data_IF_829033311499
#
_entry.id   IF_829033311499
#
_cell.length_a   1.000
_cell.length_b   1.000
_cell.length_c   1.000
_cell.angle_alpha   90.00
_cell.angle_beta   90.00
_cell.angle_gamma   90.00
#
_symmetry.space_group_name_H-M   'P 1'
#
loop_
_entity.id
_entity.type
_entity.pdbx_description
1 polymer ?
#
# COMPACT_ATOMS: atom_id res chain seq x y z
N UNK A 1 55.86 -33.80 40.37
CA UNK A 1 55.29 -32.34 39.81
C UNK A 1 55.55 -33.10 38.41
N UNK A 2 54.58 -33.30 37.54
CA UNK A 2 54.48 -33.43 35.97
C UNK A 2 54.61 -32.66 34.87
N UNK A 3 55.89 -32.65 34.04
CA UNK A 3 55.63 -32.06 33.47
C UNK A 3 54.40 -30.86 32.46
N UNK A 4 53.37 -32.32 32.49
CA UNK A 4 51.93 -31.48 32.11
C UNK A 4 51.37 -30.24 32.66
N UNK A 5 52.08 -30.36 34.08
CA UNK A 5 51.61 -28.85 34.88
C UNK A 5 52.07 -27.22 34.55
N UNK A 6 53.33 -27.87 34.26
CA UNK A 6 53.86 -26.73 32.99
C UNK A 6 53.43 -26.05 32.20
N UNK A 7 53.44 -26.69 31.20
CA UNK A 7 52.47 -26.73 29.86
C UNK A 7 51.26 -25.96 29.91
N UNK A 8 50.24 -26.57 31.32
CA UNK A 8 49.60 -26.24 31.50
C UNK A 8 49.40 -24.43 31.37
N UNK A 9 50.23 -24.29 32.63
CA UNK A 9 50.37 -22.78 33.06
C UNK A 9 51.27 -21.94 32.01
N UNK A 10 51.95 -22.35 31.41
CA UNK A 10 52.25 -21.74 30.06
C UNK A 10 51.16 -21.38 29.01
N UNK A 11 50.60 -22.45 28.84
CA UNK A 11 49.16 -22.07 27.83
C UNK A 11 48.49 -21.19 28.44
N UNK A 12 47.67 -21.16 30.02
CA UNK A 12 47.06 -20.18 30.49
C UNK A 12 47.57 -18.74 30.81
N UNK A 13 48.98 -18.32 30.97
CA UNK A 13 49.37 -17.42 30.73
C UNK A 13 50.13 -16.76 29.36
N UNK A 14 49.82 -17.43 28.23
CA UNK A 14 49.04 -16.76 26.85
C UNK A 14 48.26 -16.48 26.54
N UNK A 15 47.02 -17.46 27.11
CA UNK A 15 45.86 -16.76 26.72
C UNK A 15 45.03 -15.49 28.02
N UNK A 16 45.72 -15.35 28.88
CA UNK A 16 45.76 -14.07 29.63
C UNK A 16 45.91 -13.04 29.53
N UNK A 17 47.46 -13.12 28.70
CA UNK A 17 48.17 -12.15 27.54
C UNK A 17 47.13 -11.83 26.86
N UNK A 18 46.66 -12.75 25.51
CA UNK A 18 45.83 -12.13 24.90
C UNK A 18 44.57 -11.73 25.02
N UNK A 19 43.81 -12.71 25.99
CA UNK A 19 42.75 -11.10 26.47
C UNK A 19 43.32 -10.40 27.03
N UNK A 20 44.16 -10.21 27.81
CA UNK A 20 44.51 -8.84 28.30
C UNK A 20 44.80 -7.68 27.10
N UNK A 21 45.18 -7.95 25.91
CA UNK A 21 45.35 -7.35 24.67
C UNK A 21 44.14 -6.76 23.81
N UNK A 22 43.29 -7.91 23.93
CA UNK A 22 42.45 -8.02 22.46
C UNK A 22 40.91 -8.12 23.35
N UNK A 23 40.33 -8.58 24.83
CA UNK A 23 39.75 -8.49 25.66
C UNK A 23 38.47 -7.53 25.70
N UNK A 24 39.31 -6.15 25.84
CA UNK A 24 38.52 -5.00 25.71
C UNK A 24 37.70 -4.70 24.05
N UNK A 25 38.23 -5.45 22.76
CA UNK A 25 37.49 -5.20 21.82
C UNK A 25 36.96 -6.01 21.65
N UNK A 26 36.66 -7.46 22.03
CA UNK A 26 36.12 -8.21 22.12
C UNK A 26 34.97 -8.12 21.98
N UNK A 27 35.11 -7.25 23.91
CA UNK A 27 33.67 -6.85 24.89
C UNK A 27 33.36 -5.94 24.27
N UNK A 28 33.63 -5.15 23.49
CA UNK A 28 32.88 -3.82 22.68
C UNK A 28 32.00 -4.62 21.26
N UNK A 29 33.03 -5.56 20.64
CA UNK A 29 31.99 -5.87 19.29
C UNK A 29 30.81 -6.82 19.92
N UNK A 30 31.50 -7.79 21.10
CA UNK A 30 29.94 -8.49 21.30
C UNK A 30 28.76 -7.64 22.31
N UNK A 31 28.97 -6.43 22.59
CA UNK A 31 28.32 -5.31 22.80
C UNK A 31 27.41 -4.63 21.73
N UNK A 32 28.01 -4.43 20.95
CA UNK A 32 27.89 -4.19 19.64
C UNK A 32 26.81 -4.63 19.03
N UNK A 33 27.32 -5.92 19.04
CA UNK A 33 26.11 -7.00 18.08
C UNK A 33 24.60 -7.14 19.16
N UNK A 34 25.07 -7.35 20.55
CA UNK A 34 23.93 -7.70 21.16
C UNK A 34 22.70 -6.05 21.02
N UNK A 35 23.40 -5.21 20.90
CA UNK A 35 22.86 -4.12 21.03
C UNK A 35 21.88 -3.99 19.94
N UNK A 36 22.42 -4.28 18.73
CA UNK A 36 22.27 -4.04 17.03
C UNK A 36 20.67 -5.30 17.31
N UNK A 37 20.94 -6.70 18.07
CA UNK A 37 20.26 -7.59 18.06
C UNK A 37 18.82 -7.09 18.66
N UNK A 38 19.19 -6.40 19.83
CA UNK A 38 18.35 -6.00 20.68
C UNK A 38 17.24 -4.79 19.80
N UNK A 39 17.94 -3.88 19.01
CA UNK A 39 16.98 -3.04 18.53
C UNK A 39 16.39 -3.35 17.90
N UNK A 40 16.95 -4.28 16.73
CA UNK A 40 16.47 -5.33 15.70
C UNK A 40 14.91 -6.04 16.44
N UNK A 41 15.08 -6.32 17.42
CA UNK A 41 14.08 -6.96 17.89
C UNK A 41 12.93 -6.32 18.29
N UNK A 42 13.42 -5.13 19.28
CA UNK A 42 12.41 -4.11 19.91
C UNK A 42 11.33 -3.28 18.45
N UNK A 43 12.50 -3.27 17.25
CA UNK A 43 11.59 -2.55 16.46
C UNK A 43 10.54 -3.51 16.07
N UNK A 44 10.41 -4.70 15.58
CA UNK A 44 9.92 -5.79 15.10
C UNK A 44 8.34 -6.09 15.99
N UNK A 45 8.97 -6.14 17.45
CA UNK A 45 7.58 -5.96 18.56
C UNK A 45 6.77 -4.97 18.62
N UNK A 46 7.67 -3.63 18.23
CA UNK A 46 6.51 -2.74 17.94
C UNK A 46 6.07 -2.10 16.99
N UNK A 47 6.45 -2.54 15.71
CA UNK A 47 5.79 -2.74 14.31
C UNK A 47 4.75 -3.74 14.36
N UNK A 48 4.86 -4.73 15.39
CA UNK A 48 3.97 -5.97 15.34
C UNK A 48 2.84 -5.63 16.43
N UNK A 49 3.13 -4.93 17.18
CA UNK A 49 1.91 -3.68 18.48
C UNK A 49 1.11 -3.31 17.11
N UNK A 50 1.80 -1.95 16.70
CA UNK A 50 0.88 -0.98 16.28
C UNK A 50 0.36 -1.58 14.98
N UNK A 51 0.81 -2.83 14.16
CA UNK A 51 -0.48 -3.18 13.29
C UNK A 51 -1.60 -4.47 13.95
N UNK A 52 -1.47 -5.30 15.31
CA UNK A 52 -1.95 -5.57 15.97
C UNK A 52 -3.30 -4.50 16.95
N UNK A 53 -2.95 -2.99 17.27
CA UNK A 53 -3.90 -1.79 17.65
C UNK A 53 -4.65 -1.55 15.72
N UNK A 54 -4.11 -1.79 15.13
CA UNK A 54 -4.25 -0.77 13.62
C UNK A 54 -5.96 -2.24 13.03
N UNK A 55 -5.31 -3.15 13.62
CA UNK A 55 -6.35 -4.04 12.97
C UNK A 55 -7.45 -4.38 13.58
N UNK A 56 -7.01 -4.35 15.09
CA UNK A 56 -8.62 -3.68 15.79
C UNK A 56 -9.40 -2.88 15.32
N UNK A 57 -9.05 -2.00 14.89
CA UNK A 57 -9.65 -0.85 14.60
C UNK A 57 -10.23 -0.64 13.02
N UNK A 58 -9.33 -1.23 12.10
CA UNK A 58 -10.03 -1.68 10.94
C UNK A 58 -11.12 -3.04 10.78
N UNK A 59 -11.10 -3.83 11.81
CA UNK A 59 -12.36 -4.43 12.15
C UNK A 59 -13.50 -3.61 12.56
N UNK A 60 -13.42 -2.29 13.27
CA UNK A 60 -14.19 -1.69 13.45
C UNK A 60 -14.79 -0.76 12.24
N UNK A 61 -13.80 -0.22 11.45
CA UNK A 61 -13.87 0.31 10.41
C UNK A 61 -14.96 -0.66 9.18
N UNK A 62 -14.67 -1.82 9.20
CA UNK A 62 -15.06 -2.67 7.85
C UNK A 62 -16.63 -2.72 8.60
N UNK A 63 -16.85 -3.32 9.92
CA UNK A 63 -18.36 -3.24 10.28
C UNK A 63 -19.23 -1.93 10.25
N UNK A 64 -18.71 -0.68 10.44
CA UNK A 64 -18.87 0.37 9.94
C UNK A 64 -19.31 0.83 8.91
N UNK A 65 -18.61 0.81 7.68
CA UNK A 65 -18.73 0.90 6.51
C UNK A 65 -19.83 -0.42 5.69
N UNK A 66 -20.06 -1.78 6.48
CA UNK A 66 -21.17 -2.67 5.98
C UNK A 66 -22.48 -1.67 6.75
N UNK A 67 -22.05 -1.33 7.49
CA UNK A 67 -23.80 -0.69 8.20
C UNK A 67 -24.09 0.87 7.69
N UNK A 68 -23.25 1.45 6.51
CA UNK A 68 -23.11 2.63 5.66
C UNK A 68 -22.92 3.40 7.08
N UNK A 69 -22.23 3.68 8.07
CA UNK A 69 -21.99 4.61 8.91
C UNK A 69 -20.67 5.27 8.31
N UNK A 70 -21.36 6.52 7.98
CA UNK A 70 -20.44 7.73 7.11
C UNK A 70 -19.56 8.16 8.34
N UNK A 71 -19.79 8.48 9.33
CA UNK A 71 -19.36 9.00 9.92
C UNK A 71 -18.09 8.22 11.29
N UNK A 72 -18.31 7.18 11.27
CA UNK A 72 -17.51 6.47 12.30
C UNK A 72 -16.84 5.68 11.31
N UNK A 73 -17.25 5.19 10.21
CA UNK A 73 -15.97 4.94 9.13
C UNK A 73 -14.98 6.03 8.99
N UNK A 74 -15.06 7.56 8.80
CA UNK A 74 -14.33 8.29 8.56
C UNK A 74 -13.42 8.70 9.84
N UNK A 75 -14.00 8.84 10.93
CA UNK A 75 -13.27 8.80 12.02
C UNK A 75 -12.37 7.96 12.12
N UNK A 76 -12.73 6.28 12.07
CA UNK A 76 -12.06 5.65 12.43
C UNK A 76 -10.71 5.11 11.47
N UNK A 77 -11.07 5.47 10.08
CA UNK A 77 -10.12 5.99 8.98
C UNK A 77 -8.97 6.60 9.49
N UNK A 78 -9.40 7.77 9.70
CA UNK A 78 -8.82 9.12 10.41
C UNK A 78 -8.09 8.61 11.51
N UNK A 79 -8.04 8.04 12.89
CA UNK A 79 -7.46 7.41 13.78
C UNK A 79 -6.57 6.50 13.25
N UNK A 80 -6.49 5.67 12.32
CA UNK A 80 -5.54 4.72 11.27
C UNK A 80 -4.47 5.31 11.06
N UNK A 81 -4.86 5.75 9.86
CA UNK A 81 -4.06 7.18 9.21
C UNK A 81 -3.07 7.96 9.70
N UNK A 82 -3.77 8.35 11.03
CA UNK A 82 -2.61 9.48 12.44
C UNK A 82 -1.82 8.75 12.74
N UNK A 83 -2.65 7.62 13.54
CA UNK A 83 -1.72 6.75 14.96
C UNK A 83 -0.81 5.71 13.86
N UNK A 84 -1.51 4.92 12.56
CA UNK A 84 -0.86 3.87 12.39
C UNK A 84 -0.41 3.34 11.06
N UNK A 85 0.12 4.95 10.69
CA UNK A 85 0.27 5.20 9.01
C UNK A 85 1.23 4.16 8.33
N UNK A 86 1.75 3.91 9.24
CA UNK A 86 3.64 2.57 8.39
C UNK A 86 2.72 1.45 8.35
N UNK A 87 1.45 0.80 9.22
CA UNK A 87 0.93 -0.56 9.16
C UNK A 87 0.24 -0.46 7.60
N UNK A 88 -0.01 -2.00 7.44
CA UNK A 88 -0.56 -2.59 5.80
C UNK A 88 -1.73 -1.99 6.05
N UNK A 89 -2.50 -1.52 7.39
CA UNK A 89 -4.14 -1.16 7.60
C UNK A 89 -4.61 0.03 7.06
N UNK A 90 -3.42 1.06 7.30
CA UNK A 90 -3.64 2.53 6.75
C UNK A 90 -4.05 2.48 5.30
N UNK A 91 -3.64 2.53 4.55
CA UNK A 91 -4.00 2.35 3.14
C UNK A 91 -5.34 1.19 2.46
N UNK A 92 -5.56 0.27 3.53
CA UNK A 92 -6.94 -0.28 3.02
C UNK A 92 -7.58 0.64 3.95
N UNK A 93 -7.63 1.11 4.81
CA UNK A 93 -8.57 1.61 5.96
C UNK A 93 -9.19 3.13 4.68
N UNK A 94 -8.33 4.03 4.48
CA UNK A 94 -8.03 5.03 3.47
C UNK A 94 -9.03 5.04 2.33
N UNK A 95 -8.73 3.09 2.09
CA UNK A 95 -9.58 2.44 0.67
C UNK A 95 -11.16 2.57 0.49
N UNK A 96 -11.16 2.04 2.20
CA UNK A 96 -12.37 1.38 2.78
C UNK A 96 -13.36 2.99 2.43
N UNK A 97 -12.70 3.76 3.77
CA UNK A 97 -13.06 5.14 3.88
C UNK A 97 -13.80 5.79 2.39
N UNK A 98 -12.85 6.40 1.96
CA UNK A 98 -12.79 6.73 0.31
C UNK A 98 -14.13 6.33 -0.47
N UNK A 99 -14.43 4.48 -0.33
CA UNK A 99 -15.49 4.32 -1.15
C UNK A 99 -16.99 4.77 -0.44
N UNK A 100 -16.43 4.72 1.05
CA UNK A 100 -18.00 4.90 1.94
C UNK A 100 -18.55 6.44 1.63
N UNK A 101 -16.75 7.45 1.40
CA UNK A 101 -17.48 8.48 1.48
C UNK A 101 -18.35 8.78 0.12
N UNK A 102 -17.50 8.44 -1.39
CA UNK A 102 -18.10 8.61 -2.39
C UNK A 102 -19.59 8.24 -2.52
N UNK A 103 -19.68 7.37 -1.79
CA UNK A 103 -21.26 6.65 -1.66
C UNK A 103 -22.05 7.43 -1.37
N UNK A 104 -21.48 8.65 -0.25
CA UNK A 104 -22.24 9.42 0.62
C UNK A 104 -22.43 10.52 -0.40
N UNK A 105 -21.89 10.49 -1.24
CA UNK A 105 -21.31 12.40 -2.17
C UNK A 105 -20.40 13.10 -1.31
N UNK A 106 -19.73 12.46 -0.14
CA UNK A 106 -18.86 13.08 0.30
C UNK A 106 -17.07 12.89 -0.34
N UNK A 107 -17.37 13.86 -1.89
CA UNK A 107 -16.57 13.99 -2.99
C UNK A 107 -14.94 14.30 -2.69
N UNK A 108 -14.88 15.15 -1.33
CA UNK A 108 -13.92 16.14 -1.11
C UNK A 108 -12.72 14.97 -0.06
N UNK A 109 -13.76 14.29 0.62
CA UNK A 109 -13.24 13.24 1.66
C UNK A 109 -13.04 12.26 0.80
N UNK A 110 -13.62 11.69 -0.20
CA UNK A 110 -13.16 10.41 -0.63
C UNK A 110 -11.69 10.86 -1.66
N UNK A 111 -11.81 11.76 -2.56
CA UNK A 111 -10.72 12.40 -3.36
C UNK A 111 -9.36 12.75 -2.09
N UNK A 112 -9.25 13.15 -0.84
CA UNK A 112 -8.18 13.25 0.06
C UNK A 112 -7.67 11.83 0.69
N UNK A 113 -8.59 11.15 0.83
CA UNK A 113 -8.19 9.81 1.37
C UNK A 113 -7.78 8.99 0.16
N UNK A 114 -7.82 9.25 -1.13
CA UNK A 114 -7.51 8.22 -2.07
C UNK A 114 -5.85 9.28 -2.53
N UNK A 115 -5.96 10.25 -2.70
CA UNK A 115 -4.62 10.89 -2.53
C UNK A 115 -3.71 10.67 -1.31
N UNK A 116 -4.08 10.67 -0.02
CA UNK A 116 -3.49 10.20 0.59
C UNK A 116 -2.77 8.48 0.70
N UNK A 117 -3.43 7.54 -0.01
CA UNK A 117 -2.92 6.17 -0.74
C UNK A 117 -2.05 6.00 -1.68
N UNK A 118 -1.98 7.32 -2.45
CA UNK A 118 -1.30 7.59 -3.67
C UNK A 118 0.21 7.99 -3.05
N UNK A 119 0.40 8.84 -2.46
CA UNK A 119 1.41 9.15 -1.08
C UNK A 119 2.57 8.41 -0.52
N UNK A 120 1.21 7.37 0.22
CA UNK A 120 2.00 6.70 1.43
C UNK A 120 1.76 5.35 1.05
N UNK A 121 1.15 4.51 0.06
CA UNK A 121 0.99 3.31 -0.39
C UNK A 121 2.43 2.80 -0.64
N UNK A 122 2.85 1.57 -0.13
CA UNK A 122 4.13 1.07 -0.44
C UNK A 122 4.09 -0.18 -1.61
N UNK A 123 3.04 -0.80 -1.66
CA UNK A 123 2.37 -1.44 -3.03
C UNK A 123 2.12 -0.41 -4.02
N UNK A 124 2.19 -1.21 -5.80
CA UNK A 124 1.75 -0.53 -6.62
C UNK A 124 0.34 -1.11 -7.04
N UNK A 125 0.07 -2.24 -6.37
CA UNK A 125 -1.55 -3.01 -7.03
C UNK A 125 -2.32 -1.65 -5.83
N UNK A 126 -1.96 -1.51 -4.69
CA UNK A 126 -2.70 -0.62 -4.01
C UNK A 126 -2.81 0.74 -4.32
N UNK A 127 -1.77 1.44 -4.49
CA UNK A 127 -1.54 2.71 -5.77
C UNK A 127 -2.76 2.47 -6.80
N UNK A 128 -2.56 1.70 -7.89
CA UNK A 128 -3.44 1.30 -8.72
C UNK A 128 -4.95 1.34 -7.92
N UNK A 129 -5.24 0.36 -7.13
CA UNK A 129 -6.75 0.62 -7.25
C UNK A 129 -6.92 2.18 -6.67
N UNK A 130 -6.23 2.98 -6.34
CA UNK A 130 -6.59 4.17 -5.82
C UNK A 130 -6.66 5.32 -7.06
N UNK A 131 -5.44 4.92 -7.97
CA UNK A 131 -5.75 5.73 -8.82
C UNK A 131 -7.05 5.73 -9.78
N UNK A 132 -7.31 4.39 -9.92
CA UNK A 132 -8.60 4.22 -10.43
C UNK A 132 -9.82 4.63 -10.10
N UNK A 133 -10.22 5.42 -8.67
CA UNK A 133 -10.89 5.20 -7.53
C UNK A 133 -10.78 6.60 -7.52
N UNK A 134 -9.46 7.50 -7.40
CA UNK A 134 -9.37 8.76 -7.89
C UNK A 134 -10.34 9.41 -8.92
N UNK A 135 -10.06 8.71 -10.41
CA UNK A 135 -10.59 9.03 -11.53
C UNK A 135 -11.84 8.58 -11.55
N UNK A 136 -12.52 7.94 -11.30
CA UNK A 136 -14.00 7.75 -11.20
C UNK A 136 -14.25 9.38 -9.82
N UNK A 137 -13.50 9.84 -8.82
CA UNK A 137 -14.18 10.63 -8.27
C UNK A 137 -13.79 11.92 -8.70
N UNK A 138 -12.81 11.95 -9.45
CA UNK A 138 -12.67 13.10 -10.23
C UNK A 138 -13.71 13.63 -11.48
N UNK A 139 -14.06 12.65 -11.72
CA UNK A 139 -15.13 12.42 -13.26
C UNK A 139 -16.76 12.69 -12.46
N UNK A 140 -16.92 12.52 -11.43
CA UNK A 140 -17.91 12.89 -10.59
C UNK A 140 -17.89 13.95 -10.13
N UNK A 141 -16.90 14.27 -9.80
CA UNK A 141 -17.18 15.88 -9.41
C UNK A 141 -16.68 16.84 -10.68
N UNK A 142 -17.16 16.36 -11.92
CA UNK A 142 -16.64 17.45 -12.91
C UNK A 142 -15.39 17.81 -13.42
N UNK A 143 -14.54 17.06 -13.29
CA UNK A 143 -13.11 17.30 -13.48
C UNK A 143 -12.37 16.31 -14.28
N UNK A 144 -12.93 16.20 -15.27
CA UNK A 144 -12.75 15.00 -16.34
C UNK A 144 -11.10 14.86 -16.80
N UNK A 145 -10.81 16.49 -16.83
CA UNK A 145 -9.23 16.53 -17.74
C UNK A 145 -8.27 15.86 -16.28
N UNK A 146 -8.83 16.39 -14.86
CA UNK A 146 -7.47 15.82 -13.86
C UNK A 146 -7.85 14.15 -13.66
N UNK A 147 -9.02 13.57 -14.20
CA UNK A 147 -9.27 12.17 -14.31
C UNK A 147 -8.89 11.57 -15.10
N UNK A 148 -8.47 11.63 -16.36
CA UNK A 148 -7.41 11.35 -17.47
C UNK A 148 -5.95 12.03 -17.20
N UNK A 149 -5.33 13.15 -16.54
CA UNK A 149 -3.96 13.05 -15.88
C UNK A 149 -3.79 12.32 -14.75
N UNK A 150 -4.72 11.74 -13.76
CA UNK A 150 -4.27 10.55 -12.98
C UNK A 150 -4.08 9.17 -13.42
N UNK A 151 -4.71 9.11 -14.94
CA UNK A 151 -4.66 7.71 -15.09
C UNK A 151 -3.60 7.51 -15.81
N UNK A 152 -2.52 8.80 -16.08
CA UNK A 152 -0.93 8.88 -17.03
C UNK A 152 0.06 7.88 -15.82
N UNK A 153 -0.43 8.01 -14.92
CA UNK A 153 0.50 7.38 -13.70
C UNK A 153 0.52 5.37 -14.67
N UNK A 154 1.75 5.32 -14.42
CA UNK A 154 2.23 3.38 -14.54
C UNK A 154 1.72 2.73 -13.54
N UNK A 155 0.05 1.92 -14.15
CA UNK A 155 -0.32 0.72 -12.97
C UNK A 155 0.77 -0.15 -13.16
N UNK A 156 0.53 -1.22 -11.99
CA UNK A 156 0.85 -1.92 -11.83
C UNK A 156 0.20 -3.42 -13.06
N UNK A 157 0.92 -4.15 -13.54
CA UNK A 157 1.08 -4.85 -15.02
C UNK A 157 -0.64 -5.70 -14.68
N UNK A 158 -1.23 -5.88 -13.43
CA UNK A 158 -2.38 -6.51 -13.75
C UNK A 158 -3.70 -5.46 -13.47
N UNK A 159 -3.39 -4.15 -13.93
CA UNK A 159 -4.85 -3.10 -13.90
C UNK A 159 -4.39 -2.55 -14.91
N UNK A 160 -3.46 -2.86 -16.41
CA UNK A 160 -3.12 -2.05 -17.63
C UNK A 160 -4.72 -1.90 -18.31
N UNK A 161 -5.36 -3.47 -18.02
CA UNK A 161 -6.65 -3.36 -18.96
C UNK A 161 -7.94 -2.30 -17.96
N UNK A 162 -7.57 -2.13 -16.68
CA UNK A 162 -8.64 -1.70 -15.72
C UNK A 162 -8.48 0.27 -15.89
N UNK A 163 -7.20 0.52 -15.98
CA UNK A 163 -6.83 1.62 -16.51
C UNK A 163 -7.03 2.12 -17.73
N UNK A 164 -7.13 1.42 -19.02
CA UNK A 164 -7.62 1.59 -20.61
C UNK A 164 -8.99 1.66 -20.29
N UNK A 165 -9.54 0.63 -19.29
CA UNK A 165 -11.12 0.84 -19.72
C UNK A 165 -11.63 1.79 -18.84
N UNK A 166 -11.03 2.44 -17.76
CA UNK A 166 -11.29 3.81 -16.97
C UNK A 166 -11.37 5.19 -18.29
N UNK A 167 -10.20 5.09 -18.86
CA UNK A 167 -9.42 6.12 -19.79
C UNK A 167 -11.02 5.86 -20.49
N UNK A 168 -11.13 5.34 -21.43
CA UNK A 168 -12.45 4.73 -22.45
C UNK A 168 -13.64 5.63 -21.93
N UNK A 169 -14.14 5.36 -20.02
CA UNK A 169 -15.69 5.64 -19.84
C UNK A 169 -15.35 7.23 -19.37
N UNK A 170 -14.10 7.41 -19.09
CA UNK A 170 -13.84 9.59 -19.28
C UNK A 170 -14.26 10.09 -20.06
N UNK A 171 -13.46 9.33 -21.26
CA UNK A 171 -13.21 10.08 -22.73
C UNK A 171 -14.93 9.60 -23.72
N UNK A 172 -15.64 8.85 -22.95
CA UNK A 172 -17.29 8.67 -23.33
C UNK A 172 -18.05 9.58 -23.15
N UNK A 173 -17.75 9.96 -21.79
CA UNK A 173 -18.55 11.19 -21.07
C UNK A 173 -17.97 12.08 -21.40
N UNK A 174 -17.00 12.37 -21.82
CA UNK A 174 -16.08 14.06 -22.94
C UNK A 174 -17.00 13.78 -24.29
N UNK A 175 -17.50 12.74 -24.96
CA UNK A 175 -18.13 12.68 -26.31
C UNK A 175 -17.16 12.65 -27.31
N UNK A 176 -15.44 12.34 -26.34
CA UNK A 176 -14.85 12.01 -27.32
C UNK A 176 -14.43 10.09 -27.89
N UNK A 177 -15.54 9.71 -28.76
CA UNK A 177 -15.67 8.63 -29.28
C UNK A 177 -14.94 7.75 -29.89
N UNK A 178 -14.26 8.71 -30.74
CA UNK A 178 -13.23 7.81 -31.34
C UNK A 178 -11.63 7.54 -30.70
N UNK A 179 -11.74 7.79 -29.81
CA UNK A 179 -10.62 8.30 -28.53
C UNK A 179 -10.90 6.98 -27.67
N UNK A 180 -12.51 6.97 -27.01
CA UNK A 180 -13.01 6.35 -26.43
C UNK A 180 -12.70 4.78 -26.67
N UNK A 181 -13.12 4.61 -27.94
CA UNK A 181 -13.31 3.56 -28.95
C UNK A 181 -11.98 2.91 -28.82
N UNK A 182 -10.54 3.58 -29.45
CA UNK A 182 -9.16 2.81 -29.00
C UNK A 182 -9.07 2.90 -28.01
N UNK A 183 -9.33 3.57 -26.67
CA UNK A 183 -9.05 2.94 -25.47
C UNK A 183 -9.82 1.78 -24.89
N UNK A 184 -11.01 1.49 -25.29
CA UNK A 184 -11.68 0.72 -24.60
C UNK A 184 -11.42 -1.09 -25.44
N UNK A 185 -10.45 -0.80 -26.85
CA UNK A 185 -9.88 -1.78 -28.13
C UNK A 185 -8.82 -2.07 -27.01
N UNK A 186 -7.71 -1.21 -26.44
CA UNK A 186 -6.32 -1.48 -25.94
C UNK A 186 -7.02 -2.16 -24.97
N UNK A 187 -8.31 -1.93 -23.91
CA UNK A 187 -7.97 -2.72 -22.67
C UNK A 187 -8.46 -4.38 -22.97
N UNK A 188 -9.40 -4.03 -24.33
CA UNK A 188 -9.65 -5.63 -24.69
C UNK A 188 -8.11 -6.69 -25.21
N UNK A 189 -7.37 -5.96 -25.96
CA UNK A 189 -6.00 -6.61 -26.05
C UNK A 189 -5.20 -7.16 -24.67
N UNK A 190 -5.56 -6.46 -23.37
CA UNK A 190 -4.96 -6.55 -22.35
C UNK A 190 -5.74 -7.82 -21.14
N UNK A 191 -7.04 -7.99 -21.91
CA UNK A 191 -8.06 -8.63 -20.76
C UNK A 191 -8.24 -10.28 -21.08
N UNK A 192 -8.04 -11.11 -20.21
CA UNK A 192 -8.43 -12.46 -20.39
C UNK A 192 -9.65 -12.58 -20.44
N UNK A 193 -10.25 -13.50 -21.27
CA UNK A 193 -11.73 -14.29 -21.21
C UNK A 193 -12.73 -14.11 -19.66
N UNK A 194 -13.14 -13.44 -20.07
CA UNK A 194 -14.11 -13.14 -18.47
C UNK A 194 -14.96 -12.27 -18.57
N UNK A 195 -15.77 -11.58 -17.08
CA UNK A 195 -16.73 -10.52 -17.71
C UNK A 195 -16.41 -9.20 -17.58
N UNK A 196 -14.88 -8.66 -17.47
CA UNK A 196 -14.05 -7.44 -17.85
C UNK A 196 -14.41 -7.19 -19.38
N UNK A 197 -13.90 -8.65 -20.45
CA UNK A 197 -14.11 -8.22 -21.73
C UNK A 197 -15.26 -8.26 -22.28
N UNK A 198 -16.87 -8.74 -21.59
CA UNK A 198 -17.98 -9.05 -22.19
C UNK A 198 -18.36 -7.59 -21.97
N UNK A 199 -17.70 -6.77 -20.46
CA UNK A 199 -18.20 -5.52 -20.73
C UNK A 199 -17.81 -4.12 -21.64
N UNK A 200 -16.74 -4.91 -21.46
CA UNK A 200 -15.55 -4.07 -23.02
C UNK A 200 -16.40 -3.87 -24.19
N UNK A 201 -17.31 -5.03 -24.70
CA UNK A 201 -17.43 -5.21 -25.52
C UNK A 201 -18.98 -4.66 -25.85
N UNK A 202 -19.64 -4.66 -25.08
CA UNK A 202 -20.93 -4.13 -24.99
C UNK A 202 -20.72 -2.74 -24.44
N UNK A 203 -19.95 -2.01 -24.31
CA UNK A 203 -19.49 -0.69 -24.31
C UNK A 203 -19.14 0.17 -25.36
N UNK A 204 -17.92 -0.83 -26.24
CA UNK A 204 -17.70 -0.75 -27.85
C UNK A 204 -19.06 -0.67 -28.68
N UNK A 205 -19.94 -1.61 -28.44
CA UNK A 205 -20.99 -1.57 -28.99
C UNK A 205 -22.00 -0.20 -28.69
N UNK A 206 -21.86 0.50 -27.69
CA UNK A 206 -22.19 1.29 -27.20
C UNK A 206 -22.39 2.67 -27.57
N UNK A 207 -20.98 2.64 -28.13
CA UNK A 207 -20.62 3.84 -28.90
C UNK A 207 -21.28 4.04 -30.63
N UNK A 208 -21.75 2.75 -31.32
CA UNK A 208 -21.69 2.73 -32.16
C UNK A 208 -21.02 2.61 -33.33
N UNK A 209 -21.18 2.07 -34.78
CA UNK A 209 -20.04 1.92 -35.27
C UNK A 209 -19.87 3.67 -35.63
N UNK A 210 -18.50 4.26 -35.57
CA UNK A 210 -18.13 5.21 -36.13
C UNK A 210 -17.46 5.75 -37.82
#
# INVERSE_FOLDING_TARGET
MSAYDLEEQEQLAELKAWWKEHGGAIILGATVVLAAVAAWNGWGWYQRTQAAQAAVLYDTLQKAARASDVKVTRDTAGTILENFPRTAYAPLAALVSAKVQFQAGDLKTARAQLQWVLENAKHDEIRSIATLRLASVLLDDGDPDAALKVLEAKPHSSFEALYASQRGDILAALKKRSEARAAYKAALEKTEPGTLRETLRLKLEALGEG
#
